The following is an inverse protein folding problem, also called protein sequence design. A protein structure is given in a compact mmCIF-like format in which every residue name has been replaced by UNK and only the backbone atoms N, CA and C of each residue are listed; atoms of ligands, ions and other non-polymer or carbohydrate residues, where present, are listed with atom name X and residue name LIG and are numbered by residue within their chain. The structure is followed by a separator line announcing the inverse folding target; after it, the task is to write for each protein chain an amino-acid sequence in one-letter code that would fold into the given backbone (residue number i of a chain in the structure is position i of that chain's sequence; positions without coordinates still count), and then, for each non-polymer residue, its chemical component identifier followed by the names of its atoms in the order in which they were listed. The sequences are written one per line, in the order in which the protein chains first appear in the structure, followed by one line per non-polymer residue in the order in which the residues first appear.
data_IF_250991912644
#
_entry.id   IF_250991912644
#
_cell.length_a   1.000
_cell.length_b   1.000
_cell.length_c   1.000
_cell.angle_alpha   90.00
_cell.angle_beta   90.00
_cell.angle_gamma   90.00
#
_symmetry.space_group_name_H-M   'P 1'
#
loop_
_entity.id
_entity.type
_entity.pdbx_description
1 polymer ?
#
# COMPACT_ATOMS: atom_id res chain seq x y z
N UNK A 1 18.86 0.52 -3.60
CA UNK A 1 18.20 -0.75 -2.98
C UNK A 1 16.88 -0.44 -2.80
N UNK A 2 15.77 -1.45 -3.38
CA UNK A 2 15.01 -1.70 -2.64
C UNK A 2 13.92 -0.84 -1.85
N UNK A 3 13.20 -0.08 -1.69
CA UNK A 3 12.85 1.01 -0.58
C UNK A 3 11.85 -0.20 0.05
N UNK A 4 11.25 -1.35 -0.64
CA UNK A 4 10.16 -2.31 0.36
C UNK A 4 11.06 -3.16 1.42
N UNK A 5 12.75 -3.62 0.66
CA UNK A 5 13.46 -4.45 0.70
C UNK A 5 14.02 -3.96 2.36
N UNK A 6 14.35 -2.81 2.67
CA UNK A 6 14.73 -2.26 3.43
C UNK A 6 13.71 -1.80 4.68
N UNK A 7 12.40 -1.52 4.14
CA UNK A 7 11.37 -1.80 5.44
C UNK A 7 11.04 -3.39 5.49
N UNK A 8 11.12 -4.22 5.04
CA UNK A 8 10.39 -5.75 5.09
C UNK A 8 11.41 -6.53 5.74
N UNK A 9 12.84 -5.90 5.53
CA UNK A 9 13.78 -6.97 6.06
C UNK A 9 14.34 -6.73 6.65
N UNK A 10 14.05 -6.86 8.46
CA UNK A 10 14.88 -6.07 9.78
C UNK A 10 15.95 -7.26 9.82
N UNK A 11 16.65 -7.10 10.64
CA UNK A 11 17.79 -7.98 11.52
C UNK A 11 17.38 -9.37 11.52
N UNK A 12 16.45 -9.33 12.26
CA UNK A 12 15.93 -11.05 13.04
C UNK A 12 15.25 -11.72 11.50
N UNK A 13 14.73 -10.80 10.06
CA UNK A 13 14.48 -11.60 9.36
C UNK A 13 15.86 -12.03 8.34
N UNK A 14 16.56 -11.16 8.42
CA UNK A 14 17.93 -12.20 7.66
C UNK A 14 19.01 -12.25 8.24
N UNK A 15 18.61 -12.78 9.86
CA UNK A 15 19.19 -13.47 10.56
C UNK A 15 18.85 -15.04 9.84
N UNK A 16 16.94 -15.72 10.06
CA UNK A 16 16.62 -16.51 9.69
C UNK A 16 16.64 -16.84 8.01
N UNK A 17 16.45 -15.66 7.06
CA UNK A 17 17.13 -16.32 6.02
C UNK A 17 18.57 -16.48 5.84
N UNK A 18 19.10 -15.94 6.51
CA UNK A 18 20.89 -17.05 6.03
C UNK A 18 20.47 -18.52 7.08
N UNK A 19 19.88 -18.94 7.93
CA UNK A 19 19.69 -20.24 8.77
C UNK A 19 18.80 -20.64 7.57
N UNK A 20 17.97 -19.99 6.78
CA UNK A 20 17.04 -21.21 5.87
C UNK A 20 17.54 -21.17 4.46
N UNK A 21 18.89 -20.85 4.28
CA UNK A 21 19.84 -20.57 3.51
C UNK A 21 18.85 -19.55 2.16
N UNK A 22 18.18 -18.76 2.36
CA UNK A 22 17.73 -17.91 1.49
C UNK A 22 17.96 -16.20 1.18
N UNK A 23 19.14 -16.02 2.01
CA UNK A 23 19.39 -14.65 2.19
C UNK A 23 20.30 -14.09 1.18
N UNK A 24 21.10 -15.33 0.04
CA UNK A 24 21.69 -14.82 -1.02
C UNK A 24 20.26 -14.13 -2.62
N UNK A 25 19.36 -14.96 -1.90
CA UNK A 25 18.07 -14.52 -3.03
C UNK A 25 17.85 -13.22 -2.88
N UNK A 26 16.81 -13.02 -1.52
CA UNK A 26 16.73 -11.99 -0.87
C UNK A 26 17.49 -10.76 -0.72
N UNK A 27 18.93 -10.62 -0.60
CA UNK A 27 20.26 -10.09 -0.64
C UNK A 27 20.33 -8.83 -2.10
N UNK A 28 20.16 -10.23 -3.03
CA UNK A 28 19.99 -9.80 -4.35
C UNK A 28 18.40 -8.75 -4.67
N UNK A 29 17.68 -9.14 -4.36
CA UNK A 29 16.11 -7.98 -4.64
C UNK A 29 16.56 -7.37 -3.76
N UNK A 30 16.92 -6.66 -2.57
CA UNK A 30 17.58 -5.48 -1.55
C UNK A 30 18.49 -5.01 -2.71
N UNK A 31 19.70 -5.45 -3.01
CA UNK A 31 20.76 -4.46 -4.43
C UNK A 31 20.06 -4.10 -5.51
N UNK A 32 19.09 -4.92 -6.45
CA UNK A 32 18.57 -4.30 -7.24
C UNK A 32 18.27 -3.12 -7.02
N UNK A 33 18.73 -2.33 -8.17
CA UNK A 33 17.89 -0.68 -8.23
C UNK A 33 16.99 -0.75 -9.16
N UNK A 34 16.13 -1.32 -8.48
CA UNK A 34 14.37 -0.67 -9.17
C UNK A 34 14.31 0.71 -8.81
N UNK A 35 13.58 1.43 -9.99
CA UNK A 35 13.56 2.69 -10.28
C UNK A 35 12.74 3.08 -8.93
N UNK A 36 13.19 4.44 -7.92
CA UNK A 36 11.90 4.43 -7.31
C UNK A 36 10.41 4.65 -7.85
N UNK A 37 9.22 3.93 -7.19
CA UNK A 37 8.01 4.45 -7.16
C UNK A 37 7.59 3.20 -7.96
N UNK A 38 5.94 3.35 -8.69
CA UNK A 38 5.94 2.30 -9.30
C UNK A 38 6.07 2.07 -10.89
N UNK A 39 6.37 0.83 -11.06
CA UNK A 39 6.59 0.52 -12.33
C UNK A 39 5.43 0.59 -13.38
N UNK A 40 5.20 0.57 -13.80
CA UNK A 40 4.41 0.26 -15.75
C UNK A 40 3.24 -1.19 -14.87
N UNK A 41 4.17 -2.01 -14.63
CA UNK A 41 3.26 -3.64 -13.87
C UNK A 41 2.56 -3.23 -12.54
N UNK A 42 3.06 -2.71 -11.55
CA UNK A 42 2.38 -2.20 -10.33
C UNK A 42 0.53 -1.30 -11.17
N UNK A 43 1.39 0.10 -11.82
CA UNK A 43 0.27 0.49 -12.33
C UNK A 43 -0.70 -0.11 -12.95
N UNK A 44 -0.38 -1.15 -13.74
CA UNK A 44 -1.24 -1.99 -14.76
C UNK A 44 -2.12 -2.93 -13.65
N UNK A 45 -1.48 -3.59 -12.60
CA UNK A 45 -2.01 -4.36 -11.34
C UNK A 45 -2.95 -3.78 -10.88
N UNK A 46 -2.43 -2.48 -10.06
CA UNK A 46 -3.78 -1.41 -9.30
C UNK A 46 -4.93 -1.28 -10.33
N UNK A 47 -5.14 -0.67 -11.19
CA UNK A 47 -5.83 -0.84 -12.59
C UNK A 47 -6.82 -1.23 -12.41
N UNK A 48 -6.33 -2.73 -12.11
CA UNK A 48 -7.58 -4.04 -12.55
C UNK A 48 -8.01 -4.71 -11.15
N UNK A 49 -7.91 -3.53 -9.96
CA UNK A 49 -8.22 -4.09 -8.76
C UNK A 49 -9.85 -3.61 -8.09
N UNK A 50 -10.12 -3.92 -7.93
CA UNK A 50 -11.59 -3.11 -7.25
C UNK A 50 -11.54 -3.60 -5.62
N UNK A 51 -10.54 -3.86 -5.16
CA UNK A 51 -10.99 -4.06 -3.65
C UNK A 51 -8.89 -3.92 -3.38
N UNK A 52 -8.71 -3.93 -2.20
CA UNK A 52 -7.30 -3.92 -1.24
C UNK A 52 -7.85 -4.58 0.34
N UNK A 53 -6.53 -4.52 0.48
CA UNK A 53 -6.28 -4.99 2.50
C UNK A 53 -5.91 -3.34 2.95
N UNK A 54 -5.96 -3.05 3.91
CA UNK A 54 -5.17 -1.95 4.55
C UNK A 54 -4.95 -2.07 5.61
N UNK A 55 -3.40 -2.47 6.22
CA UNK A 55 -3.14 -2.30 7.35
C UNK A 55 -2.72 -0.88 7.99
N UNK A 56 -3.70 -0.63 9.15
CA UNK A 56 -2.61 0.63 10.04
C UNK A 56 -2.09 0.19 11.73
N UNK A 57 -1.83 1.24 12.17
CA UNK A 57 -1.62 0.75 13.50
C UNK A 57 -2.43 1.68 14.51
N UNK A 58 -2.96 1.37 15.58
CA UNK A 58 -4.09 2.03 16.39
C UNK A 58 -2.90 2.76 17.50
N UNK A 59 -3.84 3.38 17.90
CA UNK A 59 -2.26 3.99 18.76
C UNK A 59 -2.23 3.35 20.20
N UNK A 60 -2.62 2.53 19.97
CA UNK A 60 -2.20 1.02 21.55
C UNK A 60 -1.13 0.26 20.89
N UNK A 61 -0.58 0.42 19.46
CA UNK A 61 0.43 -0.56 18.99
C UNK A 61 -0.15 -1.35 18.51
N UNK A 62 -1.37 -1.84 18.02
CA UNK A 62 -1.83 -3.04 17.37
C UNK A 62 -1.66 -3.15 15.84
N UNK A 63 -1.31 -3.67 15.30
CA UNK A 63 -1.85 -3.87 13.88
C UNK A 63 -3.93 -3.90 13.48
N UNK A 64 -3.97 -2.93 12.68
CA UNK A 64 -5.68 -3.23 12.45
C UNK A 64 -5.77 -3.00 11.04
N UNK A 65 -6.43 -4.20 10.32
CA UNK A 65 -6.52 -4.21 9.21
C UNK A 65 -7.96 -4.06 8.79
N UNK A 66 -8.22 -3.26 7.81
CA UNK A 66 -9.80 -3.02 7.06
C UNK A 66 -9.49 -3.13 5.81
N UNK A 67 -10.60 -4.01 4.97
CA UNK A 67 -10.81 -4.48 3.57
C UNK A 67 -11.39 -2.88 3.01
N UNK A 68 -11.06 -2.75 1.96
CA UNK A 68 -11.18 -1.27 1.09
C UNK A 68 -11.94 -1.58 -0.45
N UNK A 69 -13.05 -1.57 -0.79
CA UNK A 69 -13.73 -2.11 -1.92
C UNK A 69 -14.33 -1.03 -2.84
N UNK A 70 -14.44 -1.07 -4.02
CA UNK A 70 -14.97 -0.21 -5.15
C UNK A 70 -15.16 -0.50 -6.37
N UNK A 71 -15.35 0.25 -7.18
CA UNK A 71 -15.55 0.03 -8.88
C UNK A 71 -13.79 -0.51 -9.20
N UNK A 72 -14.13 -1.05 -10.25
CA UNK A 72 -12.59 -1.61 -10.84
C UNK A 72 -11.89 -0.37 -11.24
N UNK A 73 -10.47 -0.58 -10.66
CA UNK A 73 -9.41 0.52 -10.29
C UNK A 73 -9.91 2.03 -9.61
N UNK A 74 -10.69 1.43 -8.53
CA UNK A 74 -10.96 2.61 -7.51
C UNK A 74 -9.25 3.13 -6.86
N UNK A 75 -8.82 2.27 -6.82
CA UNK A 75 -7.71 2.90 -5.84
C UNK A 75 -6.21 3.27 -7.36
N UNK A 76 -6.30 4.92 -7.59
CA UNK A 76 -5.73 5.57 -8.44
C UNK A 76 -4.38 5.50 -8.34
N UNK A 77 -3.34 5.51 -9.21
CA UNK A 77 -2.04 6.45 -9.59
C UNK A 77 -2.44 7.36 -10.00
N UNK A 78 -1.85 8.62 -9.10
CA UNK A 78 -1.82 9.79 -8.99
C UNK A 78 -0.71 9.98 -9.92
N UNK A 79 0.61 9.70 -9.42
CA UNK A 79 1.84 9.57 -10.23
C UNK A 79 2.95 8.34 -9.21
N UNK A 80 4.32 8.45 -9.76
CA UNK A 80 4.89 7.25 -9.46
C UNK A 80 5.71 6.61 -8.27
N UNK A 81 4.82 7.99 -7.17
CA UNK A 81 4.59 7.54 -5.53
C UNK A 81 3.72 8.14 -4.93
N UNK A 82 2.39 8.63 -5.71
CA UNK A 82 0.99 8.41 -5.13
C UNK A 82 0.34 7.84 -5.38
N UNK A 83 -0.64 6.93 -4.65
CA UNK A 83 -2.16 6.51 -4.80
C UNK A 83 -3.12 7.72 -4.00
N UNK A 84 -4.01 7.31 -4.27
CA UNK A 84 -5.19 8.21 -4.19
C UNK A 84 -6.87 6.90 -4.26
N UNK A 85 -7.83 7.28 -3.59
CA UNK A 85 -9.15 6.31 -3.73
C UNK A 85 -9.60 7.57 -2.67
N UNK A 86 -11.09 7.43 -2.79
CA UNK A 86 -12.01 7.78 -1.97
C UNK A 86 -12.80 7.22 -0.75
N UNK A 87 -12.92 7.34 0.13
CA UNK A 87 -12.95 6.92 1.44
C UNK A 87 -14.43 6.89 1.39
N UNK A 88 -15.38 6.20 0.79
CA UNK A 88 -17.07 5.69 0.73
C UNK A 88 -17.39 5.47 2.30
N UNK A 89 -18.57 6.66 2.33
CA UNK A 89 -18.93 7.06 3.57
C UNK A 89 -19.25 5.22 4.25
N UNK A 90 -18.72 4.78 5.11
CA UNK A 90 -18.99 3.38 5.35
C UNK A 90 -19.83 3.60 6.43
N UNK A 91 -19.23 2.85 7.74
CA UNK A 91 -20.14 1.98 9.10
C UNK A 91 -19.47 3.60 9.86
N UNK A 92 -19.14 4.58 9.53
CA UNK A 92 -18.45 5.88 10.35
C UNK A 92 -17.40 5.64 11.59
N UNK A 93 -16.86 4.30 12.03
CA UNK A 93 -15.44 4.10 12.65
C UNK A 93 -14.48 5.00 12.42
N UNK A 94 -14.29 5.64 11.76
CA UNK A 94 -12.98 6.32 11.56
C UNK A 94 -11.81 5.94 11.91
N UNK A 95 -11.06 4.49 12.20
CA UNK A 95 -10.51 3.68 12.96
C UNK A 95 -9.22 3.84 12.12
N UNK A 96 -9.28 3.50 11.12
CA UNK A 96 -7.85 3.77 10.05
C UNK A 96 -7.71 5.15 10.23
N UNK A 97 -8.65 6.58 9.92
CA UNK A 97 -8.39 7.54 9.75
C UNK A 97 -7.45 8.00 10.91
N UNK A 98 -8.36 8.29 12.07
CA UNK A 98 -8.06 8.35 13.84
C UNK A 98 -6.40 7.44 13.92
N UNK A 99 -6.00 6.22 13.75
CA UNK A 99 -4.67 5.83 13.26
C UNK A 99 -3.76 6.31 12.78
N UNK A 100 -3.83 7.37 11.14
CA UNK A 100 -3.67 7.94 10.69
C UNK A 100 -2.57 9.04 11.33
N UNK A 101 -3.62 9.91 12.03
CA UNK A 101 -2.90 10.89 12.95
C UNK A 101 -2.07 10.64 13.60
N UNK A 102 -1.60 9.55 14.65
CA UNK A 102 -0.74 8.78 15.63
C UNK A 102 0.32 8.14 14.89
N UNK A 103 -0.03 7.25 13.58
CA UNK A 103 0.97 6.51 12.91
C UNK A 103 0.18 6.82 11.35
N UNK A 104 0.96 7.48 10.31
CA UNK A 104 0.87 7.66 9.05
C UNK A 104 1.11 6.17 8.28
N UNK A 105 1.94 5.37 8.57
CA UNK A 105 2.37 4.12 8.26
C UNK A 105 1.23 3.21 8.08
N UNK A 106 1.72 2.60 6.57
CA UNK A 106 0.31 1.85 6.12
C UNK A 106 0.94 0.90 5.49
N UNK A 107 0.21 -0.47 5.47
CA UNK A 107 0.65 -1.72 4.66
C UNK A 107 -0.47 -1.83 3.58
N UNK A 108 -0.22 -1.56 2.21
CA UNK A 108 -1.48 -2.15 1.46
C UNK A 108 -1.22 -3.51 0.52
N UNK A 109 -2.43 -4.09 0.71
CA UNK A 109 -2.39 -5.47 0.30
C UNK A 109 -3.27 -5.99 -0.64
N UNK A 110 -2.75 -5.86 -2.44
CA UNK A 110 -3.50 -6.39 -3.25
C UNK A 110 -3.42 -7.53 -3.99
N UNK A 111 -4.45 -8.02 -4.10
CA UNK A 111 -4.88 -9.62 -4.27
C UNK A 111 -5.55 -9.60 -6.12
N UNK A 112 -4.86 -10.72 -6.72
CA UNK A 112 -5.64 -11.17 -7.74
C UNK A 112 -5.41 -13.13 -7.56
N UNK A 113 -7.04 -13.16 -7.14
CA UNK A 113 -7.46 -14.34 -6.73
C UNK A 113 -7.21 -15.32 -8.03
N UNK A 114 -7.45 -15.32 -8.90
CA UNK A 114 -7.78 -16.08 -10.05
C UNK A 114 -6.07 -16.55 -10.45
N UNK A 115 -5.52 -15.57 -10.80
CA UNK A 115 -3.98 -15.42 -11.00
C UNK A 115 -3.02 -16.05 -9.84
N UNK A 116 -3.40 -16.04 -8.63
CA UNK A 116 -2.47 -16.23 -7.29
C UNK A 116 -1.19 -15.22 -7.20
N UNK A 117 -1.57 -13.92 -7.87
CA UNK A 117 -0.42 -13.00 -7.85
C UNK A 117 -0.89 -11.82 -6.37
N UNK A 118 -0.02 -11.16 -5.74
CA UNK A 118 -0.51 -9.95 -4.56
C UNK A 118 0.75 -9.36 -5.21
N UNK A 119 0.34 -7.94 -4.84
CA UNK A 119 0.94 -6.61 -4.55
C UNK A 119 0.62 -6.02 -3.06
N UNK A 120 2.23 -5.95 -2.75
CA UNK A 120 2.14 -5.32 -1.28
C UNK A 120 3.02 -3.93 -1.00
N UNK A 121 2.51 -2.78 -0.78
CA UNK A 121 2.87 -1.69 -0.63
C UNK A 121 3.27 -1.32 0.60
N UNK A 122 4.18 -0.73 1.27
CA UNK A 122 4.62 0.35 2.11
C UNK A 122 4.26 1.94 1.59
N UNK A 123 3.43 2.26 2.58
CA UNK A 123 2.91 3.58 2.27
C UNK A 123 2.82 4.67 3.49
N UNK A 124 3.21 5.67 3.16
CA UNK A 124 2.23 7.00 4.31
C UNK A 124 1.07 7.07 4.18
N UNK A 125 -0.02 7.41 4.69
CA UNK A 125 -1.43 8.22 4.52
C UNK A 125 -1.49 9.02 4.98
N UNK A 126 -2.48 9.80 4.49
CA UNK A 126 -3.29 11.03 4.71
C UNK A 126 -3.92 11.23 4.34
N UNK A 127 -5.46 12.12 5.07
CA UNK A 127 -6.57 12.15 4.50
C UNK A 127 -6.57 13.84 4.25
N UNK A 128 -7.05 13.90 2.84
CA UNK A 128 -7.22 15.25 2.30
C UNK A 128 -8.96 15.78 1.78
N UNK A 129 -9.49 16.89 2.01
CA UNK A 129 -10.72 16.94 1.38
C UNK A 129 -9.97 17.63 -0.35
N UNK A 130 -11.62 17.05 -0.78
CA UNK A 130 -11.55 16.95 -2.13
C UNK A 130 -11.91 18.97 -2.97
N UNK A 131 -12.34 19.25 -1.89
CA UNK A 131 -12.98 21.07 -2.44
C UNK A 131 -11.87 21.83 -2.71
N UNK A 132 -10.77 21.44 -2.60
CA UNK A 132 -9.55 22.44 -3.43
C UNK A 132 -8.15 22.40 -3.76
N UNK A 133 -8.71 21.19 -4.24
CA UNK A 133 -7.05 20.57 -4.81
C UNK A 133 -7.04 19.77 -6.26
N UNK A 134 -7.16 20.71 -7.49
CA UNK A 134 -7.00 20.31 -8.85
C UNK A 134 -6.17 18.99 -8.77
N UNK A 135 -5.07 18.96 -7.91
CA UNK A 135 -4.30 17.55 -8.09
C UNK A 135 -5.17 16.31 -7.93
N UNK A 136 -6.32 16.26 -7.68
CA UNK A 136 -7.43 14.67 -7.01
C UNK A 136 -8.27 14.83 -8.31
N UNK A 137 -8.29 15.83 -9.35
CA UNK A 137 -9.42 15.80 -10.05
C UNK A 137 -9.53 14.23 -10.46
N UNK A 138 -8.54 13.67 -10.78
CA UNK A 138 -8.79 11.75 -11.26
C UNK A 138 -9.95 10.95 -10.02
N UNK A 139 -10.21 11.77 -9.00
CA UNK A 139 -11.12 10.96 -7.71
C UNK A 139 -12.18 11.39 -8.25
N UNK A 140 -12.65 12.82 -8.40
CA UNK A 140 -13.80 13.98 -8.61
C UNK A 140 -15.03 12.70 -9.74
N UNK A 141 -13.94 11.49 -10.17
CA UNK A 141 -15.03 11.18 -11.14
C UNK A 141 -16.20 10.05 -10.60
N UNK A 142 -15.56 9.49 -9.45
CA UNK A 142 -16.31 8.63 -8.61
C UNK A 142 -17.02 9.17 -6.93
N UNK A 143 -17.80 9.51 -7.93
CA UNK A 143 -19.15 9.24 -7.30
C UNK A 143 -20.50 8.02 -7.28
#
# INVERSE_FOLDING_TARGET
MSYYGKIAFGNAAKAFQEEAGSRGIYARMERENKKEGLSTYEVSFIAQRDSFYMASITESGFPYIQHRGGPKGFLKVLDEKRLGFIDFGGNKQYVSVGNFESNPNVSLFLMDYAHKIRLKIFARAEVVELADNDEFILLHHFK
#
